data_IF_984022904630
#
_entry.id   IF_984022904630
#
_cell.length_a   1.000
_cell.length_b   1.000
_cell.length_c   1.000
_cell.angle_alpha   90.00
_cell.angle_beta   90.00
_cell.angle_gamma   90.00
#
_symmetry.space_group_name_H-M   'P 1'
#
loop_
_entity.id
_entity.type
_entity.pdbx_description
1 polymer ?
#
# COMPACT_ATOMS: atom_id res chain seq x y z
N UNK A 1 0.62 17.27 11.80
CA UNK A 1 -0.44 16.40 11.14
C UNK A 1 -2.08 16.63 11.58
N UNK A 2 -2.30 17.31 12.58
CA UNK A 2 -3.57 17.65 13.21
C UNK A 2 -5.14 17.16 12.54
N UNK A 3 -4.86 16.24 11.59
CA UNK A 3 -6.33 15.71 10.67
C UNK A 3 -5.87 14.40 9.84
N UNK A 4 -4.75 13.38 10.00
CA UNK A 4 -5.05 11.97 9.47
C UNK A 4 -6.51 11.13 9.51
N UNK A 5 -7.27 11.32 8.15
CA UNK A 5 -8.28 10.33 8.59
C UNK A 5 -8.39 8.70 8.10
N UNK A 6 -7.29 8.76 6.89
CA UNK A 6 -7.11 7.53 5.98
C UNK A 6 -5.13 7.32 5.46
N UNK A 7 -4.68 6.36 5.48
CA UNK A 7 -3.61 6.12 5.28
C UNK A 7 -4.21 5.29 3.45
N UNK A 8 -3.35 5.26 2.98
CA UNK A 8 -3.39 4.49 1.27
C UNK A 8 -1.79 4.08 1.32
N UNK A 9 -2.25 2.66 1.08
CA UNK A 9 -0.92 2.30 1.41
C UNK A 9 -0.34 1.18 -0.04
N UNK A 10 0.85 0.90 -0.42
CA UNK A 10 1.25 0.27 -1.18
C UNK A 10 1.28 -1.08 -0.55
N UNK A 11 1.28 -2.20 -1.74
CA UNK A 11 1.50 -3.79 -1.54
C UNK A 11 2.39 -4.35 -1.38
N UNK A 12 3.16 -4.16 -2.68
CA UNK A 12 4.38 -5.34 -2.98
C UNK A 12 5.79 -4.30 -2.67
N UNK A 13 6.96 -4.59 -1.26
CA UNK A 13 7.68 -4.13 -0.81
C UNK A 13 7.44 -2.71 0.04
N UNK A 14 6.34 -2.65 0.20
CA UNK A 14 6.06 -1.37 1.19
C UNK A 14 4.59 -2.16 2.61
N UNK A 15 3.71 -3.07 2.45
CA UNK A 15 3.52 -4.10 3.24
C UNK A 15 4.13 -5.19 3.43
N UNK A 16 4.74 -6.15 2.26
CA UNK A 16 4.87 -7.01 2.87
C UNK A 16 5.92 -7.60 1.41
N UNK A 17 7.27 -8.08 1.70
CA UNK A 17 7.74 -8.76 0.58
C UNK A 17 7.25 -9.97 0.42
N UNK A 18 7.43 -9.71 -0.46
CA UNK A 18 6.50 -10.91 -1.89
C UNK A 18 7.90 -11.25 -3.24
N UNK A 19 8.80 -11.25 -2.91
CA UNK A 19 9.77 -11.54 -3.61
C UNK A 19 9.71 -13.37 -4.49
N UNK A 20 9.11 -14.02 -3.47
CA UNK A 20 8.73 -15.50 -3.14
C UNK A 20 8.08 -15.57 -4.58
N UNK A 21 6.92 -14.67 -5.39
CA UNK A 21 6.25 -15.06 -6.52
C UNK A 21 6.28 -13.41 -7.18
N UNK A 22 6.54 -12.60 -7.09
CA UNK A 22 6.50 -11.19 -7.71
C UNK A 22 6.86 -11.03 -9.35
N UNK A 23 7.86 -11.73 -9.45
CA UNK A 23 8.15 -11.84 -10.81
C UNK A 23 7.51 -12.88 -11.63
N UNK A 24 6.91 -13.70 -11.08
CA UNK A 24 6.03 -14.57 -11.79
C UNK A 24 4.80 -13.98 -11.77
N UNK A 25 4.02 -13.09 -11.15
CA UNK A 25 2.80 -12.62 -11.17
C UNK A 25 2.94 -11.76 -12.41
N UNK A 26 4.34 -10.91 -12.35
CA UNK A 26 4.34 -9.62 -13.46
C UNK A 26 4.62 -10.23 -14.92
N UNK A 27 5.38 -11.28 -15.02
CA UNK A 27 5.86 -11.81 -16.06
C UNK A 27 4.59 -12.66 -16.74
N UNK A 28 3.68 -13.77 -16.00
CA UNK A 28 2.50 -14.43 -16.68
C UNK A 28 1.65 -13.16 -16.97
N UNK A 29 0.78 -13.61 -18.04
CA UNK A 29 -0.30 -12.53 -18.36
C UNK A 29 -1.82 -14.01 -17.95
N UNK A 30 -2.69 -12.86 -17.52
CA UNK A 30 -3.76 -13.39 -16.55
C UNK A 30 -4.10 -15.02 -16.98
N UNK A 31 -4.21 -15.68 -17.82
CA UNK A 31 -4.96 -17.20 -18.36
C UNK A 31 -3.96 -17.83 -18.27
N UNK A 32 -2.55 -17.26 -17.78
CA UNK A 32 -1.52 -18.18 -17.55
C UNK A 32 -0.79 -18.51 -15.88
N UNK A 33 -1.81 -17.51 -15.08
CA UNK A 33 -1.56 -17.64 -13.71
C UNK A 33 -2.42 -19.03 -13.20
N UNK A 34 -1.99 -19.65 -12.66
CA UNK A 34 -2.36 -20.84 -11.67
C UNK A 34 -3.02 -20.13 -10.44
N UNK A 35 -4.13 -20.06 -9.96
CA UNK A 35 -4.05 -19.28 -8.82
C UNK A 35 -4.14 -19.42 -7.58
N UNK A 36 -4.75 -21.07 -7.76
CA UNK A 36 -4.11 -21.49 -6.15
C UNK A 36 -2.91 -21.86 -6.35
N UNK A 37 -1.83 -21.67 -6.97
CA UNK A 37 -0.27 -22.07 -6.59
C UNK A 37 0.14 -20.56 -6.28
N UNK A 38 -0.25 -19.61 -6.73
CA UNK A 38 -0.24 -17.94 -6.23
C UNK A 38 -0.50 -17.83 -4.48
N UNK A 39 -1.64 -18.23 -4.45
CA UNK A 39 -2.27 -18.45 -3.06
C UNK A 39 -1.67 -19.43 -2.12
N UNK A 40 -1.12 -20.34 -2.50
CA UNK A 40 -0.14 -21.89 -1.75
C UNK A 40 0.69 -20.91 -1.39
N UNK A 41 1.94 -19.73 -1.94
CA UNK A 41 2.77 -19.05 -1.86
C UNK A 41 2.76 -17.58 -0.12
N UNK A 42 1.63 -17.59 -0.51
CA UNK A 42 1.27 -16.32 0.87
C UNK A 42 1.70 -16.55 2.39
N UNK A 43 1.84 -18.08 2.27
CA UNK A 43 2.43 -18.29 3.91
C UNK A 43 4.37 -18.09 3.97
N UNK A 44 4.39 -17.71 2.51
CA UNK A 44 5.82 -17.41 2.48
C UNK A 44 6.04 -15.97 2.36
N UNK A 45 5.16 -14.73 2.42
CA UNK A 45 5.10 -13.88 2.16
C UNK A 45 5.92 -13.32 3.86
N UNK A 46 6.62 -12.24 3.80
CA UNK A 46 6.55 -11.71 5.06
C UNK A 46 5.86 -9.77 5.39
N UNK A 47 5.59 -10.26 6.18
CA UNK A 47 4.56 -8.37 6.41
C UNK A 47 6.67 -7.52 7.01
N UNK A 48 6.55 -6.53 6.55
CA UNK A 48 7.45 -6.07 7.66
C UNK A 48 7.02 -5.22 8.71
N UNK A 49 8.05 -5.46 9.18
CA UNK A 49 8.03 -5.20 11.12
C UNK A 49 7.87 -3.73 11.22
N UNK A 50 6.69 -3.63 12.36
CA UNK A 50 6.12 -2.47 12.90
C UNK A 50 4.76 -2.15 11.68
N UNK A 51 4.43 -3.18 11.06
CA UNK A 51 3.23 -3.01 10.65
C UNK A 51 1.50 -3.17 11.25
N UNK A 52 1.78 -4.54 12.11
CA UNK A 52 0.87 -5.04 13.00
C UNK A 52 0.65 -3.84 14.21
N UNK A 53 1.69 -3.46 14.60
CA UNK A 53 1.32 -1.79 15.26
C UNK A 53 0.72 -0.46 14.82
N UNK A 54 1.12 -0.37 13.56
CA UNK A 54 0.71 0.83 12.61
C UNK A 54 -1.12 0.11 12.47
N UNK A 55 -1.33 -0.46 11.94
CA UNK A 55 -3.03 -1.14 11.87
C UNK A 55 -3.38 -1.31 13.35
N UNK A 56 -3.24 -1.68 14.53
CA UNK A 56 -3.78 -2.07 15.56
C UNK A 56 -4.00 0.21 16.03
N UNK A 57 -2.83 0.60 15.74
CA UNK A 57 -2.96 2.23 16.25
C UNK A 57 -3.71 3.12 15.29
N UNK A 58 -3.62 2.76 13.89
CA UNK A 58 -4.83 3.47 13.08
C UNK A 58 -6.46 2.62 13.37
N UNK A 59 -6.51 1.77 14.01
CA UNK A 59 -7.65 1.38 14.18
C UNK A 59 -8.38 1.92 15.88
N UNK A 60 -7.50 2.35 16.34
CA UNK A 60 -7.61 2.68 18.29
C UNK A 60 -7.55 4.16 17.92
N UNK A 61 -7.16 4.88 16.54
CA UNK A 61 -7.19 6.26 16.69
C UNK A 61 -8.62 6.62 15.82
N UNK A 62 -9.21 5.48 15.00
CA UNK A 62 -10.17 6.01 14.02
C UNK A 62 -9.45 5.98 12.38
N UNK A 63 -8.85 5.85 12.58
CA UNK A 63 -7.51 6.11 10.80
C UNK A 63 -7.79 5.37 10.09
N UNK A 64 -8.62 5.23 8.81
CA UNK A 64 -9.05 4.16 8.21
C UNK A 64 -7.83 3.51 6.85
N UNK A 65 -7.57 2.31 6.62
CA UNK A 65 -6.34 1.95 5.69
C UNK A 65 -7.05 1.49 4.27
N UNK A 66 -6.70 2.37 3.46
CA UNK A 66 -6.91 1.66 1.84
C UNK A 66 -5.91 1.08 1.93
N UNK A 67 -5.45 0.08 0.85
CA UNK A 67 -4.63 -0.29 -0.42
C UNK A 67 -4.54 -0.23 -1.42
N UNK A 68 -3.97 0.16 -2.59
CA UNK A 68 -3.51 0.46 -3.84
C UNK A 68 -2.25 -0.27 -4.64
N UNK A 69 -2.90 -1.15 -5.25
CA UNK A 69 -1.74 -2.06 -5.91
C UNK A 69 -2.26 -2.42 -7.42
N UNK A 70 -0.89 -2.85 -7.66
CA UNK A 70 -0.95 -3.43 -8.99
C UNK A 70 -1.22 -5.18 -8.97
N UNK A 71 -0.97 -5.52 -7.86
CA UNK A 71 -1.61 -7.03 -7.42
C UNK A 71 -3.31 -7.33 -7.53
N UNK A 72 -3.79 -8.41 -8.11
CA UNK A 72 -4.99 -8.76 -7.81
C UNK A 72 -5.61 -8.40 -6.38
N UNK A 73 -6.95 -7.23 -6.11
CA UNK A 73 -7.44 -7.38 -5.53
C UNK A 73 -7.69 -8.73 -4.46
N UNK A 74 -8.36 -9.92 -4.65
CA UNK A 74 -8.46 -10.85 -4.33
C UNK A 74 -6.88 -11.61 -3.54
N UNK A 75 -5.71 -11.50 -4.07
CA UNK A 75 -4.99 -11.75 -3.65
C UNK A 75 -4.53 -11.24 -2.50
N UNK A 76 -4.60 -9.58 -2.37
CA UNK A 76 -4.19 -8.80 -1.24
C UNK A 76 -4.92 -8.96 -0.10
N UNK A 77 -6.31 -9.60 -0.93
CA UNK A 77 -7.90 -10.12 0.48
C UNK A 77 -6.98 -10.96 1.18
N UNK A 78 -6.67 -11.97 0.67
CA UNK A 78 -6.15 -13.03 0.65
C UNK A 78 -4.89 -12.85 1.80
N UNK A 79 -4.52 -12.35 1.57
CA UNK A 79 -3.18 -12.12 2.42
C UNK A 79 -2.96 -11.15 3.35
N UNK A 80 -4.29 -10.31 3.77
CA UNK A 80 -4.35 -9.62 4.86
C UNK A 80 -5.44 -10.95 5.81
N UNK A 81 -5.64 -11.79 5.35
CA UNK A 81 -6.65 -12.67 5.85
C UNK A 81 -5.85 -13.37 6.67
N UNK A 82 -5.01 -13.83 6.21
CA UNK A 82 -3.93 -15.02 6.34
C UNK A 82 -3.20 -14.36 7.46
N UNK A 83 -2.63 -12.83 7.60
CA UNK A 83 -1.81 -12.08 8.04
C UNK A 83 -2.45 -11.51 9.51
N UNK A 84 -3.79 -11.80 9.42
CA UNK A 84 -5.13 -11.08 10.21
C UNK A 84 -4.65 -9.65 10.42
N UNK A 85 -4.74 -9.41 8.95
CA UNK A 85 -4.68 -7.96 9.16
C UNK A 85 -6.03 -7.14 8.75
N UNK A 86 -6.49 -5.92 8.53
CA UNK A 86 -7.75 -5.59 8.39
C UNK A 86 -7.88 -4.19 7.61
N UNK A 87 -8.12 -4.19 6.72
CA UNK A 87 -7.99 -2.57 5.64
C UNK A 87 -9.68 -2.01 5.89
N UNK A 88 -9.91 -0.81 5.20
CA UNK A 88 -11.11 -0.48 5.20
C UNK A 88 -11.58 -0.71 3.25
N UNK A 89 -10.60 -0.30 2.76
CA UNK A 89 -10.64 -0.57 1.28
C UNK A 89 -9.33 -1.13 0.39
N UNK A 90 -9.75 -1.83 -0.21
CA UNK A 90 -9.10 -2.49 -2.00
C UNK A 90 -8.99 -1.86 -3.22
N UNK A 91 -8.42 -0.91 -3.87
CA UNK A 91 -8.21 -1.03 -5.15
C UNK A 91 -6.99 -2.01 -6.15
N UNK A 92 -7.18 -3.06 -6.22
CA UNK A 92 -6.13 -3.70 -7.20
C UNK A 92 -5.92 -3.61 -8.38
N UNK A 93 -5.41 -4.32 -9.09
CA UNK A 93 -5.11 -3.83 -10.47
C UNK A 93 -6.40 -3.83 -11.41
N UNK A 94 -6.66 -2.84 -12.00
CA UNK A 94 -7.40 -2.51 -12.91
C UNK A 94 -7.26 -2.54 -14.47
N UNK A 95 -8.02 -2.91 -15.25
CA UNK A 95 -7.95 -3.09 -16.90
C UNK A 95 -7.46 -1.75 -16.98
N UNK A 96 -8.13 -0.81 -17.38
CA UNK A 96 -8.11 0.39 -17.82
C UNK A 96 -7.31 1.89 -17.07
N UNK A 97 -6.85 1.43 -16.30
CA UNK A 97 -6.36 2.62 -15.12
C UNK A 97 -5.22 1.97 -14.20
N UNK A 98 -4.03 2.24 -14.68
CA UNK A 98 -2.89 2.07 -13.78
C UNK A 98 -1.76 2.96 -13.39
N UNK A 99 -1.44 2.62 -12.05
CA UNK A 99 0.00 3.73 -11.66
C UNK A 99 0.82 3.92 -12.84
N UNK A 100 0.90 5.47 -12.84
CA UNK A 100 0.83 6.00 -11.84
C UNK A 100 -0.51 6.99 -12.11
N UNK A 101 -1.56 6.77 -12.16
CA UNK A 101 -2.85 7.45 -13.03
C UNK A 101 -3.36 7.88 -11.66
N UNK A 102 -3.61 8.94 -10.96
CA UNK A 102 -4.59 9.57 -9.93
C UNK A 102 -5.39 8.94 -10.15
N UNK A 103 -6.51 8.88 -10.82
CA UNK A 103 -8.05 8.30 -10.53
C UNK A 103 -8.01 6.96 -9.58
N UNK A 104 -6.92 6.19 -9.62
CA UNK A 104 -7.06 5.15 -8.36
C UNK A 104 -6.74 5.83 -6.88
N UNK A 105 -6.40 6.86 -6.64
CA UNK A 105 -6.23 7.38 -5.48
C UNK A 105 -7.92 7.74 -5.37
N UNK A 106 -8.80 8.57 -6.68
CA UNK A 106 -9.98 9.17 -6.91
C UNK A 106 -10.87 7.48 -5.95
N UNK A 107 -10.30 6.93 -6.63
CA UNK A 107 -11.12 5.82 -6.52
C UNK A 107 -11.22 4.72 -5.05
N UNK A 108 -9.70 4.82 -4.46
CA UNK A 108 -9.60 4.30 -3.08
C UNK A 108 -10.52 5.17 -1.97
N UNK A 109 -10.10 6.79 -2.37
CA UNK A 109 -10.69 7.86 -1.68
C UNK A 109 -12.53 7.89 -1.38
N UNK A 110 -12.75 7.70 -2.46
CA UNK A 110 -14.38 7.50 -2.67
C UNK A 110 -14.76 5.77 -1.64
N UNK A 111 -14.17 5.03 -1.67
CA UNK A 111 -14.31 3.75 -0.88
C UNK A 111 -13.98 4.39 1.00
N UNK A 112 -12.90 4.79 0.95
CA UNK A 112 -12.88 4.87 2.47
C UNK A 112 -13.63 6.21 2.84
N UNK A 113 -14.47 7.08 2.19
CA UNK A 113 -15.48 8.35 2.43
C UNK A 113 -14.80 9.22 3.11
N UNK A 114 -13.31 10.47 2.54
CA UNK A 114 -12.82 10.60 2.94
C UNK A 114 -11.92 11.98 2.58
N UNK A 115 -11.82 13.05 3.04
CA UNK A 115 -11.17 14.09 2.32
C UNK A 115 -9.44 14.00 1.90
N UNK A 116 -9.35 14.36 0.41
CA UNK A 116 -7.75 14.06 0.06
C UNK A 116 -7.14 14.92 1.25
N UNK A 117 -7.25 16.47 1.92
CA UNK A 117 -6.59 16.63 2.24
C UNK A 117 -5.83 15.98 3.91
N UNK A 118 -6.94 14.89 4.00
CA UNK A 118 -7.06 14.49 5.58
C UNK A 118 -6.26 12.87 5.41
N UNK A 119 -5.64 12.74 3.87
CA UNK A 119 -4.87 11.22 3.44
C UNK A 119 -3.39 11.56 3.29
N UNK A 120 -2.81 10.38 3.73
CA UNK A 120 -1.32 10.26 3.75
C UNK A 120 -1.07 8.80 2.88
N UNK A 121 -0.46 9.36 1.47
CA UNK A 121 -0.20 7.55 1.14
C UNK A 121 1.52 7.41 1.32
N UNK A 122 1.78 6.36 1.31
CA UNK A 122 2.73 5.29 1.07
C UNK A 122 3.36 4.29 0.21
N UNK A 123 4.35 4.65 -0.49
CA UNK A 123 4.77 3.41 -1.50
C UNK A 123 6.09 3.20 -1.46
N UNK A 124 6.70 2.57 -1.72
CA UNK A 124 8.03 2.12 -2.07
C UNK A 124 8.71 2.77 -3.88
N UNK A 125 8.43 3.33 -4.51
CA UNK A 125 8.25 3.39 -6.01
C UNK A 125 7.71 5.01 -6.34
N UNK A 126 8.71 5.47 -7.17
CA UNK A 126 8.26 6.88 -8.00
C UNK A 126 7.04 6.64 -8.56
N UNK A 127 6.36 5.59 -9.03
CA UNK A 127 5.18 5.07 -9.82
C UNK A 127 4.28 5.58 -8.64
N UNK A 128 4.30 5.40 -7.38
CA UNK A 128 3.71 5.71 -5.93
C UNK A 128 3.47 6.67 -5.68
N UNK A 129 4.66 7.59 -5.84
CA UNK A 129 4.37 9.40 -5.74
C UNK A 129 4.14 10.39 -6.40
N UNK A 130 4.07 9.44 -7.74
CA UNK A 130 3.75 10.64 -9.03
C UNK A 130 1.73 10.20 -9.14
N UNK A 131 1.29 8.63 -8.53
CA UNK A 131 0.32 8.58 -8.34
C UNK A 131 -0.38 9.30 -8.00
N UNK A 132 0.30 9.94 -6.54
CA UNK A 132 -0.27 10.54 -5.17
C UNK A 132 -0.20 11.77 -5.21
N UNK A 133 0.74 12.17 -6.26
CA UNK A 133 0.75 13.84 -6.88
C UNK A 133 -0.67 14.00 -7.62
N UNK A 134 -0.50 12.88 -8.88
CA UNK A 134 -1.47 12.98 -9.87
C UNK A 134 -3.41 12.89 -9.36
N UNK A 135 -2.77 12.26 -7.90
CA UNK A 135 -4.33 11.81 -7.31
C UNK A 135 -4.56 13.22 -6.35
N UNK A 136 -3.58 14.26 -6.01
CA UNK A 136 -3.82 15.13 -5.14
C UNK A 136 -3.93 14.65 -3.54
N UNK A 137 -3.36 14.02 -3.15
CA UNK A 137 -2.51 13.66 -2.05
C UNK A 137 -1.19 14.01 -1.51
N UNK A 138 -0.95 13.76 -0.29
CA UNK A 138 0.51 13.63 -0.04
C UNK A 138 0.92 12.27 0.25
N UNK A 139 2.49 12.04 -0.18
CA UNK A 139 2.91 11.00 0.04
C UNK A 139 4.41 11.15 0.58
N UNK A 140 4.40 10.06 1.53
CA UNK A 140 5.82 9.37 2.25
C UNK A 140 6.53 8.30 1.44
N UNK A 141 7.40 8.43 0.65
CA UNK A 141 8.47 7.20 0.56
C UNK A 141 9.20 6.63 1.58
N UNK A 142 8.58 4.85 1.26
CA UNK A 142 8.83 4.00 2.15
C UNK A 142 10.39 3.19 2.32
N UNK A 143 11.20 3.54 2.73
CA UNK A 143 12.72 3.33 2.68
C UNK A 143 12.71 1.68 2.78
N UNK A 144 12.52 0.90 3.70
CA UNK A 144 13.10 -0.20 4.01
C UNK A 144 12.87 -1.22 2.94
N UNK A 145 12.79 -1.34 1.99
CA UNK A 145 12.89 -2.46 0.81
C UNK A 145 12.54 -1.72 -0.38
N UNK A 146 13.60 -0.49 -0.90
CA UNK A 146 13.33 -0.09 -1.98
C UNK A 146 14.37 -0.01 -2.80
N UNK A 147 14.38 -0.20 -3.58
CA UNK A 147 15.17 -0.19 -4.84
C UNK A 147 15.40 1.20 -5.52
N UNK A 148 14.91 2.53 -5.56
CA UNK A 148 14.58 3.49 -5.80
C UNK A 148 15.01 4.21 -4.81
N UNK A 149 15.81 4.22 -3.57
CA UNK A 149 15.95 4.79 -2.39
C UNK A 149 16.44 6.65 -2.70
N UNK A 150 17.68 6.15 -3.71
CA UNK A 150 18.25 8.07 -3.76
C UNK A 150 17.26 8.72 -4.46
N UNK A 151 16.00 8.54 -5.14
CA UNK A 151 14.46 9.44 -5.61
C UNK A 151 13.85 9.58 -4.80
N UNK A 152 13.60 8.61 -3.61
CA UNK A 152 12.79 8.66 -2.68
C UNK A 152 13.03 9.26 -1.48
N UNK A 153 14.45 9.14 -1.02
CA UNK A 153 14.67 9.98 0.18
C UNK A 153 15.20 11.78 -0.59
N UNK A 154 14.94 11.85 -1.40
CA UNK A 154 14.89 13.65 -1.89
C UNK A 154 13.54 14.45 -1.17
N UNK A 155 12.56 13.50 -0.95
CA UNK A 155 11.32 13.94 -0.44
C UNK A 155 11.07 13.76 0.63
N UNK A 156 9.62 13.69 1.13
CA UNK A 156 9.41 13.50 2.93
C UNK A 156 8.96 11.79 2.59
N UNK A 157 9.92 11.21 3.86
CA UNK A 157 10.26 9.60 3.51
C UNK A 157 10.20 8.87 4.90
N UNK A 158 9.58 7.65 5.18
CA UNK A 158 10.02 7.10 6.38
C UNK A 158 10.87 5.99 6.26
N UNK A 159 11.61 5.87 7.33
CA UNK A 159 12.73 4.24 7.32
C UNK A 159 12.47 3.30 8.17
N UNK A 160 10.99 3.67 8.82
CA UNK A 160 10.36 2.21 9.36
C UNK A 160 8.85 2.37 9.30
N UNK A 161 7.65 2.19 9.03
CA UNK A 161 6.18 1.56 9.13
C UNK A 161 6.09 2.24 11.07
N UNK A 162 6.93 1.99 11.74
CA UNK A 162 6.64 2.57 13.35
C UNK A 162 6.66 4.49 13.41
N UNK A 163 7.44 5.16 12.52
CA UNK A 163 7.79 6.63 12.38
C UNK A 163 6.29 7.14 12.27
N UNK A 164 5.11 6.68 11.29
CA UNK A 164 4.26 7.19 11.49
C UNK A 164 3.36 7.42 12.71
N UNK A 165 3.63 6.83 13.99
CA UNK A 165 3.05 7.18 14.92
C UNK A 165 3.73 7.87 15.48
N UNK A 166 4.74 8.22 15.17
CA UNK A 166 5.76 9.68 15.98
C UNK A 166 5.24 10.78 15.09
N UNK A 167 4.81 10.62 13.72
CA UNK A 167 4.43 12.02 12.45
C UNK A 167 3.10 12.42 12.86
N UNK A 168 2.05 11.68 13.57
CA UNK A 168 0.55 12.24 13.80
C UNK A 168 0.45 12.34 15.42
N UNK A 169 1.34 11.71 16.27
CA UNK A 169 1.40 11.92 17.64
C UNK A 169 1.73 13.45 18.17
N UNK A 170 0.35 14.49 17.95
CA UNK A 170 0.00 15.32 18.39
C UNK A 170 -1.01 16.02 18.60
#
# INVERSE_FOLDING_TARGET
MSNLKALILDFDKTLFNTDVDIEVRKNKKGSELIWDEVFAVIPQYRLYEGWKEVFAWCKDNGIKIGIVSTAKGILIQKTLEYFNLKCDAIVGWQLYVRKPNGKLVDMIIKKLKVDKDDVLSIGDSIIDKEMSYNGGVRFMGALWDTEEIEELSKGECLSSPMELMKLVAI
#
